data_IF_531607154514
#
_entry.id   IF_531607154514
#
_cell.length_a   1.000
_cell.length_b   1.000
_cell.length_c   1.000
_cell.angle_alpha   90.00
_cell.angle_beta   90.00
_cell.angle_gamma   90.00
#
_symmetry.space_group_name_H-M   'P 1'
#
loop_
_entity.id
_entity.type
_entity.pdbx_description
1 polymer ?
#
# COMPACT_ATOMS: atom_id res chain seq x y z
N UNK A 1 -13.13 -2.92 20.92
CA UNK A 1 -11.59 -3.41 20.88
C UNK A 1 -11.61 -4.22 22.19
N UNK A 2 -10.40 -4.92 21.75
CA UNK A 2 -9.70 -5.78 23.11
C UNK A 2 -8.48 -5.72 23.36
N UNK A 3 -7.84 -5.63 24.68
CA UNK A 3 -5.99 -5.14 25.02
C UNK A 3 -5.26 -6.55 24.70
N UNK A 4 -4.28 -6.52 24.51
CA UNK A 4 -3.78 -7.97 24.09
C UNK A 4 -3.38 -7.41 25.50
N UNK A 5 -2.55 -8.89 25.88
CA UNK A 5 -2.14 -9.56 27.00
C UNK A 5 -0.90 -10.04 27.01
N UNK A 6 0.34 -9.90 27.82
CA UNK A 6 1.45 -10.47 27.83
C UNK A 6 1.82 -10.92 29.49
N UNK A 7 2.21 -12.28 29.87
CA UNK A 7 2.34 -12.43 31.26
C UNK A 7 3.67 -11.56 31.47
N UNK A 8 4.21 -11.58 32.77
CA UNK A 8 5.32 -10.68 32.93
C UNK A 8 6.74 -11.91 32.37
N UNK A 9 6.97 -12.65 31.77
CA UNK A 9 7.87 -13.75 31.01
C UNK A 9 7.51 -12.79 29.60
N UNK A 10 6.88 -12.29 29.31
CA UNK A 10 6.52 -11.49 27.96
C UNK A 10 5.71 -12.38 26.72
N UNK A 11 5.03 -13.47 27.25
CA UNK A 11 4.27 -14.21 26.69
C UNK A 11 3.12 -13.95 26.58
N UNK A 12 2.33 -14.08 25.36
CA UNK A 12 0.98 -13.58 25.58
C UNK A 12 -0.08 -14.29 25.78
N UNK A 13 -1.05 -14.07 26.72
CA UNK A 13 -2.59 -13.89 27.03
C UNK A 13 -3.68 -14.06 26.30
N UNK A 14 -4.50 -14.38 26.38
CA UNK A 14 -5.53 -14.04 25.65
C UNK A 14 -6.06 -12.35 26.04
N UNK A 15 -6.53 -11.79 24.65
CA UNK A 15 -6.96 -10.49 24.86
C UNK A 15 -8.12 -10.38 26.24
N UNK A 16 -8.28 -9.37 26.60
CA UNK A 16 -9.30 -8.69 27.54
C UNK A 16 -10.00 -7.61 27.08
N UNK A 17 -10.93 -7.72 27.87
CA UNK A 17 -12.03 -6.15 27.47
C UNK A 17 -10.99 -4.86 28.28
N UNK A 18 -11.33 -4.01 27.37
CA UNK A 18 -11.01 -2.63 27.84
C UNK A 18 -10.82 -2.11 29.17
N UNK A 19 -11.86 -2.48 30.14
CA UNK A 19 -12.44 -1.90 31.33
C UNK A 19 -11.36 -2.94 32.01
N UNK A 20 -11.36 -4.46 32.04
CA UNK A 20 -10.39 -4.84 32.60
C UNK A 20 -9.05 -4.20 32.66
N UNK A 21 -8.20 -4.34 31.71
CA UNK A 21 -7.18 -3.28 31.24
C UNK A 21 -6.99 -2.15 31.87
N UNK A 22 -7.94 -1.16 32.15
CA UNK A 22 -7.62 -0.26 32.55
C UNK A 22 -7.94 -0.82 34.57
N UNK A 23 -8.53 -1.71 35.18
CA UNK A 23 -8.23 -1.81 36.50
C UNK A 23 -6.68 -2.23 36.58
N UNK A 24 -6.64 -2.98 35.77
CA UNK A 24 -5.18 -3.89 35.90
C UNK A 24 -4.26 -2.51 35.92
N UNK A 25 -4.05 -1.68 35.47
CA UNK A 25 -3.54 -0.55 35.16
C UNK A 25 -3.50 0.57 36.23
N UNK A 26 -4.61 0.85 36.52
CA UNK A 26 -4.94 1.27 38.10
C UNK A 26 -4.51 1.24 39.02
N UNK A 27 -4.77 -0.42 39.51
CA UNK A 27 -4.25 -1.37 40.51
C UNK A 27 -2.67 -1.33 41.00
N UNK A 28 -2.13 -0.71 39.64
CA UNK A 28 -0.72 -1.01 39.38
C UNK A 28 0.22 -2.64 38.97
N UNK A 29 -0.89 -3.06 38.64
CA UNK A 29 -0.83 -4.84 38.43
C UNK A 29 -0.13 -5.23 37.07
N UNK A 30 -0.29 -3.90 35.81
CA UNK A 30 0.08 -3.71 34.45
C UNK A 30 0.62 -3.01 34.05
N UNK A 31 1.49 -2.53 33.30
CA UNK A 31 2.21 -1.55 32.40
C UNK A 31 1.97 -1.47 31.16
N UNK A 32 1.90 -0.51 30.43
CA UNK A 32 1.89 -0.42 29.27
C UNK A 32 3.02 -0.53 28.21
N UNK A 33 3.04 -1.87 27.21
CA UNK A 33 3.84 -2.69 26.83
C UNK A 33 3.97 -1.98 25.26
N UNK A 34 3.01 -1.97 24.81
CA UNK A 34 2.91 -1.00 23.11
C UNK A 34 1.53 0.01 23.47
N UNK A 35 1.44 0.89 22.78
CA UNK A 35 0.41 1.70 22.51
C UNK A 35 -0.39 1.39 20.51
N UNK A 36 0.67 0.77 20.05
CA UNK A 36 0.05 0.44 18.57
C UNK A 36 -0.12 -1.34 18.00
N UNK A 37 -0.14 -2.45 18.47
CA UNK A 37 -1.47 -2.63 19.03
C UNK A 37 -1.56 -2.29 20.63
N UNK A 38 -2.85 -1.58 20.83
CA UNK A 38 -2.32 -1.42 22.61
C UNK A 38 -2.60 -2.87 23.71
N UNK A 39 -1.39 -2.79 24.10
CA UNK A 39 -1.01 -4.46 24.66
C UNK A 39 -0.11 -4.06 26.17
N UNK A 40 -0.81 -4.58 27.13
CA UNK A 40 -0.63 -4.87 28.37
C UNK A 40 0.57 -5.40 29.08
N UNK A 41 1.47 -5.51 29.55
CA UNK A 41 2.04 -6.27 30.71
C UNK A 41 1.78 -6.43 32.25
N UNK A 42 1.85 -7.81 32.80
CA UNK A 42 1.36 -8.23 33.69
C UNK A 42 2.41 -8.22 34.78
N UNK A 43 2.22 -7.33 36.13
CA UNK A 43 3.41 -7.56 37.05
C UNK A 43 3.66 -8.92 37.79
N UNK A 44 2.67 -9.56 37.51
CA UNK A 44 2.64 -10.97 38.65
C UNK A 44 2.21 -12.14 37.06
N UNK A 45 2.93 -13.51 37.98
CA UNK A 45 2.95 -14.67 37.01
C UNK A 45 1.38 -14.81 37.20
N UNK A 46 0.84 -14.83 35.70
CA UNK A 46 -0.55 -16.10 35.58
C UNK A 46 -0.17 -16.63 34.05
N UNK A 47 -0.26 -18.28 34.05
CA UNK A 47 -0.51 -19.13 33.00
C UNK A 47 -1.94 -18.75 32.77
N UNK A 48 -2.85 -18.30 33.32
CA UNK A 48 -4.37 -18.08 32.57
C UNK A 48 -4.75 -18.81 31.33
N UNK A 49 -6.08 -19.12 31.66
CA UNK A 49 -6.79 -20.60 30.66
C UNK A 49 -6.63 -19.70 29.01
N UNK A 50 -6.28 -20.75 28.33
CA UNK A 50 -6.20 -20.24 26.95
C UNK A 50 -7.42 -20.78 26.24
N UNK A 51 -8.00 -20.07 25.36
CA UNK A 51 -8.68 -20.61 24.05
C UNK A 51 -8.00 -21.19 22.86
N UNK A 52 -8.73 -21.96 22.34
CA UNK A 52 -7.95 -22.16 20.90
C UNK A 52 -8.25 -20.84 19.97
N UNK A 53 -7.29 -19.97 19.55
CA UNK A 53 -7.45 -18.98 18.54
C UNK A 53 -6.61 -19.50 17.10
N UNK A 54 -7.48 -18.65 16.14
CA UNK A 54 -7.18 -18.99 14.71
C UNK A 54 -7.10 -17.65 14.38
N UNK A 55 -5.45 -17.39 13.18
CA UNK A 55 -5.40 -16.08 12.86
C UNK A 55 -5.95 -16.57 11.27
N UNK A 56 -6.80 -15.44 10.69
CA UNK A 56 -7.07 -15.59 9.03
C UNK A 56 -6.20 -14.75 8.37
N UNK A 57 -5.47 -14.63 7.72
CA UNK A 57 -5.20 -13.50 6.80
C UNK A 57 -5.47 -13.68 5.39
N UNK A 58 -5.93 -12.83 4.85
CA UNK A 58 -6.18 -12.31 3.32
C UNK A 58 -5.09 -11.53 2.66
N UNK A 59 -4.17 -12.46 1.52
CA UNK A 59 -2.92 -11.10 1.21
C UNK A 59 -3.52 -11.01 -0.19
N UNK A 60 -3.64 -9.28 0.12
CA UNK A 60 -3.95 -8.59 -1.17
C UNK A 60 -2.38 -7.86 -1.64
N UNK A 61 -2.05 -6.91 -2.78
CA UNK A 61 -0.78 -6.68 -3.23
C UNK A 61 -0.79 -5.37 -2.62
N UNK A 62 -1.98 -4.50 -2.34
CA UNK A 62 -1.82 -3.45 -1.47
C UNK A 62 -2.48 -3.21 -0.08
N UNK A 63 -3.49 -4.15 0.29
CA UNK A 63 -4.39 -4.34 1.24
C UNK A 63 -3.75 -6.14 2.45
N UNK A 64 -3.54 -5.94 2.79
CA UNK A 64 -3.72 -7.44 3.71
C UNK A 64 -4.77 -6.96 4.96
N UNK A 65 -5.77 -8.24 4.52
CA UNK A 65 -6.52 -8.42 5.50
C UNK A 65 -6.12 -9.05 6.64
N UNK A 66 -6.02 -8.85 8.34
CA UNK A 66 -6.12 -9.58 9.67
C UNK A 66 -7.09 -10.15 9.88
N UNK A 67 -7.26 -11.07 10.38
CA UNK A 67 -8.42 -11.59 11.62
C UNK A 67 -7.77 -12.26 12.52
N UNK A 68 -8.51 -12.06 13.72
CA UNK A 68 -8.04 -12.96 15.09
C UNK A 68 -9.68 -13.53 15.51
N UNK A 69 -9.91 -15.07 15.59
CA UNK A 69 -11.00 -15.50 15.68
C UNK A 69 -10.95 -16.52 17.01
N UNK A 70 -11.52 -16.81 18.01
CA UNK A 70 -11.10 -18.44 19.24
C UNK A 70 -12.97 -18.36 18.86
N UNK A 71 -13.20 -19.45 19.08
CA UNK A 71 -14.34 -20.27 18.70
C UNK A 71 -15.49 -20.31 17.79
N UNK A 72 -16.45 -18.66 18.62
CA UNK A 72 -17.77 -18.31 18.08
C UNK A 72 -17.37 -17.08 17.81
N UNK A 73 -16.11 -16.12 18.02
CA UNK A 73 -16.17 -15.01 18.10
C UNK A 73 -14.83 -14.54 17.24
N UNK A 74 -15.44 -13.22 16.61
CA UNK A 74 -14.02 -12.47 16.44
C UNK A 74 -13.67 -11.39 17.03
N UNK A 75 -12.31 -11.82 18.17
CA UNK A 75 -11.49 -10.84 18.63
C UNK A 75 -11.15 -9.40 18.25
N UNK A 76 -10.39 -9.93 16.79
CA UNK A 76 -9.90 -8.61 16.09
C UNK A 76 -9.96 -8.78 14.74
N UNK A 77 -10.54 -7.56 14.16
CA UNK A 77 -10.58 -7.59 12.38
C UNK A 77 -9.54 -6.12 12.31
N UNK A 78 -8.77 -6.34 10.58
CA UNK A 78 -8.48 -5.60 10.57
C UNK A 78 -7.88 -5.17 9.50
N UNK A 79 -7.27 -4.06 8.62
CA UNK A 79 -6.78 -3.95 6.91
C UNK A 79 -5.39 -3.71 7.54
N UNK A 80 -4.24 -3.87 6.56
CA UNK A 80 -3.21 -3.56 6.47
C UNK A 80 -2.73 -2.93 5.04
N UNK A 81 -2.97 -1.35 4.88
CA UNK A 81 -2.37 -0.75 3.56
C UNK A 81 -0.97 -0.88 3.59
N UNK A 82 -0.54 -0.95 2.49
CA UNK A 82 0.84 -1.13 1.95
C UNK A 82 1.46 -0.07 1.36
N UNK A 83 2.67 0.08 1.17
CA UNK A 83 3.25 1.92 0.58
C UNK A 83 2.77 1.51 -1.29
N UNK A 84 2.03 2.27 -1.33
CA UNK A 84 1.77 2.57 -2.79
C UNK A 84 2.51 4.15 -3.49
N UNK A 85 3.02 4.42 -2.38
CA UNK A 85 3.68 6.27 -3.26
C UNK A 85 5.14 5.56 -4.09
N UNK A 86 5.55 4.51 -4.12
CA UNK A 86 7.06 4.28 -4.32
C UNK A 86 7.21 4.23 -5.76
N UNK A 87 6.17 4.46 -6.57
CA UNK A 87 6.42 4.40 -8.12
C UNK A 87 6.46 6.52 -8.29
N UNK A 88 5.43 7.27 -7.90
CA UNK A 88 5.50 8.32 -7.94
C UNK A 88 6.54 9.09 -7.15
N UNK A 89 6.84 8.49 -6.40
CA UNK A 89 8.52 8.82 -5.73
C UNK A 89 9.95 8.76 -6.45
N UNK A 90 9.49 7.28 -7.33
CA UNK A 90 10.58 6.98 -8.39
C UNK A 90 10.52 8.20 -9.47
N UNK A 91 9.53 8.43 -10.02
CA UNK A 91 9.18 9.27 -11.13
C UNK A 91 9.94 10.77 -10.85
N UNK A 92 9.27 11.09 -9.51
CA UNK A 92 9.75 12.56 -8.83
C UNK A 92 11.56 12.04 -8.92
N UNK A 93 12.21 11.57 -8.53
CA UNK A 93 13.76 11.33 -8.62
C UNK A 93 14.26 11.35 -9.83
N UNK A 94 13.28 10.60 -10.76
CA UNK A 94 13.60 10.48 -12.46
C UNK A 94 13.78 12.09 -12.93
N UNK A 95 12.68 12.39 -12.64
CA UNK A 95 12.72 13.96 -12.85
C UNK A 95 13.83 14.97 -12.23
N UNK A 96 13.99 14.97 -11.28
CA UNK A 96 15.23 15.51 -10.67
C UNK A 96 16.64 14.98 -10.92
N UNK A 97 17.02 13.56 -11.29
CA UNK A 97 18.23 13.29 -12.00
C UNK A 97 18.18 14.05 -13.67
N UNK A 98 16.83 14.25 -14.09
CA UNK A 98 16.97 14.58 -16.00
C UNK A 98 17.49 16.50 -15.41
N UNK A 99 16.26 17.09 -14.42
CA UNK A 99 16.70 18.19 -14.26
C UNK A 99 18.31 18.56 -13.70
N UNK A 100 19.24 17.48 -13.03
CA UNK A 100 20.45 17.95 -12.58
C UNK A 100 21.58 17.59 -13.65
N UNK A 101 21.29 16.46 -14.73
CA UNK A 101 22.31 16.39 -15.65
C UNK A 101 21.64 17.53 -16.70
N UNK A 102 20.99 18.03 -16.92
CA UNK A 102 20.85 19.15 -18.15
C UNK A 102 21.24 20.54 -17.89
N UNK A 103 21.51 20.58 -16.25
CA UNK A 103 22.11 21.69 -15.69
C UNK A 103 23.80 21.90 -16.52
N UNK A 104 24.14 23.12 -16.97
CA UNK A 104 25.60 23.49 -17.43
C UNK A 104 26.48 22.99 -16.26
N UNK A 105 26.48 21.53 -16.39
CA UNK A 105 27.59 21.21 -15.51
C UNK A 105 28.27 19.90 -16.32
N UNK A 106 29.65 19.77 -16.21
CA UNK A 106 29.86 18.28 -16.87
C UNK A 106 29.20 17.16 -17.06
N UNK A 107 29.08 17.11 -18.39
CA UNK A 107 28.17 16.06 -18.55
C UNK A 107 28.96 14.89 -17.93
N UNK A 108 28.08 14.09 -17.59
CA UNK A 108 28.31 12.77 -17.43
C UNK A 108 27.27 11.62 -17.98
N UNK A 109 28.35 10.72 -19.04
CA UNK A 109 27.04 9.82 -19.23
C UNK A 109 26.24 9.30 -18.44
N UNK A 110 24.91 8.82 -18.72
CA UNK A 110 23.95 7.95 -18.57
C UNK A 110 24.65 6.47 -17.74
N UNK A 111 24.99 5.84 -16.75
CA UNK A 111 24.94 4.81 -16.12
C UNK A 111 24.05 3.81 -16.06
N UNK A 112 24.31 2.95 -16.88
CA UNK A 112 23.19 1.50 -16.83
C UNK A 112 23.43 1.05 -16.07
N UNK A 113 22.95 0.11 -15.70
CA UNK A 113 22.77 -0.88 -14.16
C UNK A 113 23.39 -2.46 -14.82
N UNK A 114 24.21 -2.62 -15.12
CA UNK A 114 25.00 -3.65 -15.69
C UNK A 114 25.61 -4.48 -14.41
N UNK A 115 24.44 -4.40 -13.17
CA UNK A 115 25.00 -5.10 -12.41
C UNK A 115 24.66 -6.63 -11.79
N UNK A 116 25.17 -7.61 -11.99
CA UNK A 116 25.25 -9.32 -11.91
C UNK A 116 24.24 -9.07 -10.35
N UNK A 117 23.15 -9.61 -10.48
CA UNK A 117 22.53 -9.88 -9.62
C UNK A 117 22.57 -11.22 -9.28
N UNK A 118 21.95 -11.29 -6.91
CA UNK A 118 22.41 -12.84 -6.49
C UNK A 118 21.49 -13.63 -7.29
N UNK A 119 20.62 -14.96 -7.11
CA UNK A 119 20.18 -15.56 -7.41
C UNK A 119 18.96 -15.39 -6.46
N UNK A 120 17.45 -15.46 -6.78
CA UNK A 120 16.21 -14.86 -5.70
C UNK A 120 16.45 -13.60 -5.41
N UNK A 121 17.44 -12.49 -6.08
CA UNK A 121 17.18 -10.92 -5.75
C UNK A 121 15.85 -10.46 -5.86
N UNK A 122 15.30 -9.70 -5.39
CA UNK A 122 13.74 -8.79 -5.12
C UNK A 122 14.47 -7.25 -5.63
N UNK A 123 13.39 -6.32 -6.32
CA UNK A 123 13.67 -5.03 -6.11
C UNK A 123 13.54 -4.69 -4.63
N UNK A 124 14.21 -4.07 -4.20
CA UNK A 124 13.76 -3.22 -2.86
C UNK A 124 12.48 -3.13 -2.38
N UNK A 125 11.79 -2.56 -2.89
CA UNK A 125 10.41 -2.06 -3.06
C UNK A 125 9.71 -3.41 -2.63
N UNK A 126 9.64 -4.42 -3.90
CA UNK A 126 8.98 -5.83 -3.86
C UNK A 126 9.12 -6.19 -2.17
N UNK A 127 10.47 -6.40 -1.90
CA UNK A 127 11.53 -6.79 -0.49
C UNK A 127 10.74 -6.22 0.32
N UNK A 128 10.81 -5.02 0.35
CA UNK A 128 10.05 -3.78 1.63
C UNK A 128 8.25 -4.25 1.87
N UNK A 129 8.15 -4.47 0.76
CA UNK A 129 6.52 -4.93 0.50
C UNK A 129 5.93 -6.11 1.47
N UNK A 130 6.40 -7.40 0.81
CA UNK A 130 6.35 -8.35 1.35
C UNK A 130 6.97 -8.43 2.94
N UNK A 131 8.11 -8.01 2.94
CA UNK A 131 8.59 -7.76 4.55
C UNK A 131 7.54 -7.60 5.98
N UNK A 132 7.68 -6.20 5.32
CA UNK A 132 5.97 -5.51 6.13
C UNK A 132 4.84 -6.14 5.65
N UNK A 133 4.04 -7.26 4.98
CA UNK A 133 2.96 -8.18 5.28
C UNK A 133 3.35 -9.30 6.34
N UNK A 134 4.51 -9.29 6.22
CA UNK A 134 4.97 -10.63 7.22
C UNK A 134 5.03 -10.04 8.75
N UNK A 135 6.01 -9.16 8.68
CA UNK A 135 6.71 -8.19 10.25
C UNK A 135 4.79 -8.31 10.58
N UNK A 136 3.31 -7.77 10.34
CA UNK A 136 2.03 -8.03 10.65
C UNK A 136 1.71 -9.07 10.93
N UNK A 137 1.83 -9.97 10.06
CA UNK A 137 1.46 -11.41 10.26
C UNK A 137 2.42 -11.82 11.50
N UNK A 138 3.64 -11.49 11.68
CA UNK A 138 4.29 -12.17 12.95
C UNK A 138 3.99 -11.12 13.88
N UNK A 139 3.62 -10.08 14.06
CA UNK A 139 3.31 -9.35 15.32
C UNK A 139 1.79 -9.49 15.63
N UNK A 140 1.08 -10.26 15.39
CA UNK A 140 -0.49 -10.80 15.29
C UNK A 140 -0.39 -11.62 15.92
N UNK A 141 0.73 -13.45 15.40
CA UNK A 141 0.74 -14.04 16.22
C UNK A 141 1.77 -14.08 17.15
N UNK A 142 2.36 -13.23 17.41
CA UNK A 142 3.03 -12.93 18.88
C UNK A 142 2.18 -12.20 20.00
N UNK A 143 1.45 -11.94 19.54
CA UNK A 143 -0.18 -11.44 20.72
C UNK A 143 -1.06 -11.98 21.07
N UNK A 144 -0.70 -13.51 20.83
CA UNK A 144 -2.39 -14.39 21.30
C UNK A 144 -1.76 -15.73 21.53
N UNK A 145 -2.23 -16.22 22.20
CA UNK A 145 -1.63 -17.58 22.35
C UNK A 145 -1.54 -19.14 21.39
N UNK A 146 -0.60 -19.24 20.85
CA UNK A 146 -0.21 -20.25 20.02
C UNK A 146 -1.25 -20.74 19.09
N UNK A 147 -1.52 -19.58 18.01
CA UNK A 147 -2.47 -18.89 16.68
C UNK A 147 -2.34 -20.07 16.13
N UNK A 148 -3.84 -21.06 15.31
CA UNK A 148 -3.31 -21.71 14.05
C UNK A 148 -3.65 -20.56 13.20
N UNK A 149 -2.79 -20.93 12.54
CA UNK A 149 -2.37 -19.87 11.33
C UNK A 149 -2.83 -20.36 9.68
N UNK A 150 -3.93 -19.24 8.90
CA UNK A 150 -4.59 -19.79 8.13
C UNK A 150 -4.20 -19.00 7.27
N UNK A 151 -3.95 -18.70 6.02
CA UNK A 151 -3.17 -17.74 4.96
C UNK A 151 -3.97 -18.31 3.52
N UNK A 152 -4.66 -17.32 3.23
CA UNK A 152 -4.84 -17.05 1.68
C UNK A 152 -3.83 -16.61 0.48
N UNK A 153 -3.78 -17.24 -0.59
CA UNK A 153 -2.40 -17.13 -1.45
C UNK A 153 -3.15 -17.20 -3.01
N UNK A 154 -3.13 -16.47 -3.95
CA UNK A 154 -3.48 -16.64 -5.44
C UNK A 154 -2.38 -16.89 -6.05
N UNK A 155 -2.75 -18.47 -7.26
CA UNK A 155 -1.60 -18.53 -8.07
C UNK A 155 -2.51 -17.46 -9.38
N UNK A 156 -2.20 -16.54 -9.81
CA UNK A 156 -1.93 -16.15 -11.25
C UNK A 156 -1.19 -16.60 -12.49
N UNK A 157 -2.52 -17.15 -13.34
CA UNK A 157 -0.86 -17.17 -14.60
C UNK A 157 -1.72 -16.05 -15.73
N UNK A 158 -0.56 -15.06 -15.51
CA UNK A 158 -1.31 -13.38 -16.76
C UNK A 158 -0.94 -13.81 -17.94
N UNK A 159 -0.54 -15.04 -19.03
CA UNK A 159 -0.75 -15.43 -20.03
C UNK A 159 -1.97 -15.84 -19.94
N UNK A 160 -2.85 -16.81 -19.01
CA UNK A 160 -3.71 -17.40 -19.27
C UNK A 160 -4.99 -16.64 -18.95
N UNK A 161 -4.68 -15.79 -18.31
CA UNK A 161 -5.96 -14.65 -18.05
C UNK A 161 -5.79 -13.69 -18.82
N UNK A 162 -4.73 -13.94 -19.81
CA UNK A 162 -5.07 -12.94 -21.23
C UNK A 162 -5.75 -13.86 -22.17
N UNK A 163 -5.16 -14.70 -22.74
CA UNK A 163 -5.94 -15.98 -23.68
C UNK A 163 -6.30 -16.97 -22.81
N UNK A 164 -6.89 -17.76 -22.32
CA UNK A 164 -7.91 -18.45 -21.93
C UNK A 164 -7.26 -19.61 -22.46
N UNK A 165 -7.16 -19.72 -23.91
CA UNK A 165 -6.87 -21.02 -24.49
C UNK A 165 -5.24 -21.41 -24.64
N UNK A 166 -4.39 -20.41 -24.20
CA UNK A 166 -2.90 -20.71 -24.20
C UNK A 166 -2.48 -22.10 -23.30
N UNK A 167 -1.96 -22.87 -24.08
CA UNK A 167 -1.29 -24.56 -24.04
C UNK A 167 0.33 -24.61 -25.05
N UNK A 168 0.91 -25.74 -23.70
CA UNK A 168 1.82 -25.74 -24.71
C UNK A 168 3.34 -24.67 -24.57
N UNK A 169 3.52 -25.10 -25.59
CA UNK A 169 4.25 -23.92 -26.60
C UNK A 169 3.58 -22.77 -26.83
N UNK A 170 3.17 -22.24 -26.50
CA UNK A 170 2.41 -21.05 -27.16
C UNK A 170 2.53 -20.22 -25.38
N UNK A 171 3.45 -20.12 -24.38
CA UNK A 171 3.21 -19.77 -23.44
C UNK A 171 4.97 -19.33 -23.81
N UNK A 172 5.26 -19.53 -24.89
CA UNK A 172 6.98 -19.56 -25.12
C UNK A 172 6.57 -18.78 -26.22
N UNK A 173 5.38 -18.67 -27.47
CA UNK A 173 5.02 -17.91 -27.85
C UNK A 173 3.99 -16.57 -27.79
N UNK A 174 4.46 -15.46 -27.53
CA UNK A 174 3.28 -14.31 -27.54
C UNK A 174 3.45 -13.47 -28.21
N UNK A 175 2.47 -12.63 -28.39
CA UNK A 175 1.38 -11.85 -29.40
C UNK A 175 2.37 -11.28 -30.14
N UNK A 176 3.49 -11.42 -29.49
CA UNK A 176 4.83 -10.55 -30.28
C UNK A 176 5.50 -10.99 -30.82
N UNK A 177 5.38 -12.42 -30.86
CA UNK A 177 6.49 -13.77 -31.24
C UNK A 177 6.79 -13.77 -33.04
N UNK A 178 7.98 -13.69 -33.21
CA UNK A 178 8.03 -13.32 -34.89
C UNK A 178 8.45 -11.79 -35.55
N UNK A 179 7.81 -11.16 -34.42
CA UNK A 179 8.21 -9.36 -35.09
C UNK A 179 9.71 -9.39 -33.97
N UNK A 180 10.00 -8.28 -34.84
CA UNK A 180 11.43 -7.73 -34.55
C UNK A 180 10.91 -7.05 -32.93
N UNK A 181 10.24 -5.89 -32.67
CA UNK A 181 9.43 -5.25 -31.30
C UNK A 181 8.34 -5.50 -31.76
N UNK A 182 7.47 -4.73 -30.69
CA UNK A 182 5.87 -4.45 -30.27
C UNK A 182 5.63 -3.29 -31.19
N UNK A 183 6.06 -2.56 -31.92
CA UNK A 183 5.63 -1.47 -32.88
C UNK A 183 5.41 -1.97 -34.34
N UNK A 184 6.60 -3.50 -35.02
CA UNK A 184 6.35 -3.94 -35.64
C UNK A 184 5.00 -4.88 -35.68
N UNK A 185 4.66 -5.28 -35.01
CA UNK A 185 3.49 -5.77 -35.20
C UNK A 185 2.31 -5.20 -34.60
N UNK A 186 2.20 -4.23 -33.75
CA UNK A 186 1.15 -3.07 -33.93
C UNK A 186 1.02 -2.37 -35.44
N UNK A 187 1.62 -2.38 -36.21
CA UNK A 187 1.64 -1.69 -37.30
C UNK A 187 1.38 -2.83 -38.24
N UNK A 188 1.67 -4.36 -38.08
CA UNK A 188 1.39 -5.42 -38.85
C UNK A 188 -0.42 -5.63 -38.50
N UNK A 189 -0.70 -5.84 -37.12
CA UNK A 189 -1.55 -6.22 -36.90
C UNK A 189 -3.08 -5.06 -36.88
N UNK A 190 -2.62 -3.83 -37.31
CA UNK A 190 -3.45 -2.40 -37.60
C UNK A 190 -3.22 -2.74 -39.30
N UNK A 191 -2.90 -3.70 -39.96
CA UNK A 191 -2.44 -3.62 -41.47
C UNK A 191 -1.88 -2.13 -41.77
N UNK A 192 -1.46 -1.76 -41.28
CA UNK A 192 -0.40 -0.54 -41.83
C UNK A 192 -1.05 0.41 -42.12
N UNK A 193 -2.31 0.79 -41.08
CA UNK A 193 -3.20 1.65 -42.14
C UNK A 193 -3.52 2.55 -40.15
N UNK A 194 -3.94 3.78 -40.71
CA UNK A 194 -3.73 4.90 -39.08
C UNK A 194 -5.17 4.26 -38.79
N UNK A 195 -5.46 3.93 -37.73
CA UNK A 195 -6.56 3.50 -36.51
C UNK A 195 -7.87 4.87 -36.58
N UNK A 196 -7.27 6.07 -36.12
CA UNK A 196 -7.85 7.71 -36.35
C UNK A 196 -8.63 7.65 -37.78
N UNK A 197 -7.96 8.51 -38.85
CA UNK A 197 -8.07 8.49 -39.80
C UNK A 197 -8.60 7.65 -41.75
N UNK A 198 -8.17 6.27 -40.76
CA UNK A 198 -8.20 4.98 -41.57
C UNK A 198 -7.54 5.05 -43.13
N UNK A 199 -6.44 6.40 -43.31
CA UNK A 199 -5.67 5.83 -44.38
C UNK A 199 -4.58 5.36 -44.81
N UNK A 200 -4.39 4.78 -45.80
CA UNK A 200 -2.96 3.95 -45.94
C UNK A 200 -2.32 4.90 -46.23
N UNK A 201 -0.45 4.70 -46.83
CA UNK A 201 0.19 5.44 -47.39
C UNK A 201 1.08 6.34 -47.08
N UNK A 202 0.79 6.46 -45.19
CA UNK A 202 1.25 7.67 -44.80
C UNK A 202 2.48 7.07 -43.91
N UNK A 203 3.01 8.31 -43.21
CA UNK A 203 4.23 7.73 -42.08
C UNK A 203 3.29 7.60 -40.79
N UNK A 204 3.87 6.16 -40.28
CA UNK A 204 3.16 5.98 -39.47
C UNK A 204 3.55 5.50 -38.28
N UNK A 205 3.28 6.08 -36.79
CA UNK A 205 3.73 6.02 -35.86
C UNK A 205 2.83 5.08 -34.73
N UNK A 206 3.22 4.37 -33.85
CA UNK A 206 2.14 3.81 -32.75
C UNK A 206 2.21 4.67 -31.30
N UNK A 207 1.21 4.87 -30.70
CA UNK A 207 0.79 5.44 -30.23
C UNK A 207 -0.35 5.19 -28.78
N UNK A 208 0.13 5.04 -27.96
CA UNK A 208 -0.34 4.72 -26.51
C UNK A 208 -2.11 4.98 -26.28
N UNK A 209 -2.85 4.36 -26.18
CA UNK A 209 -4.30 4.69 -25.95
C UNK A 209 -4.02 5.05 -24.68
N UNK A 210 -3.59 4.46 -23.64
CA UNK A 210 -3.71 5.04 -22.55
C UNK A 210 -2.09 5.63 -22.02
N UNK A 211 -2.23 6.91 -22.71
CA UNK A 211 -0.93 7.91 -22.27
C UNK A 211 -0.23 7.11 -21.22
N UNK A 212 1.34 7.32 -21.29
CA UNK A 212 2.43 6.66 -20.63
C UNK A 212 2.61 8.09 -18.73
N UNK A 213 1.69 9.12 -18.92
CA UNK A 213 1.54 10.43 -17.94
C UNK A 213 0.68 9.30 -17.63
N UNK A 214 -0.77 8.81 -17.84
CA UNK A 214 -1.49 8.52 -17.10
C UNK A 214 -1.67 6.96 -16.69
N UNK A 215 -0.13 6.23 -17.14
CA UNK A 215 -0.01 4.95 -16.25
C UNK A 215 -0.20 3.71 -17.28
N UNK A 216 -0.04 4.63 -18.85
CA UNK A 216 -0.34 3.45 -19.68
C UNK A 216 1.22 2.45 -19.80
N UNK A 217 0.90 1.15 -20.62
CA UNK A 217 2.20 0.39 -20.85
C UNK A 217 2.50 0.48 -22.01
N UNK A 218 3.76 -0.09 -22.66
CA UNK A 218 4.35 -0.39 -23.99
C UNK A 218 3.41 -1.91 -24.57
N UNK A 219 2.80 -2.12 -23.77
CA UNK A 219 1.90 -3.75 -24.24
C UNK A 219 1.19 -3.39 -25.13
N UNK A 220 1.82 -4.65 -26.53
CA UNK A 220 0.62 -4.22 -27.55
C UNK A 220 -0.98 -3.94 -27.64
N UNK A 221 -1.92 -4.69 -26.98
CA UNK A 221 -3.06 -3.48 -26.62
C UNK A 221 -3.47 -2.34 -26.06
N UNK A 222 -2.29 -2.10 -25.62
CA UNK A 222 -2.46 -0.47 -25.24
C UNK A 222 -1.70 0.52 -26.77
N UNK A 223 -1.51 -0.39 -27.41
CA UNK A 223 -1.05 0.53 -29.14
C UNK A 223 -1.58 0.67 -30.05
N UNK A 224 -1.84 1.48 -30.97
CA UNK A 224 -2.39 1.85 -31.53
C UNK A 224 -1.84 2.33 -33.41
N UNK A 225 -1.62 2.29 -34.20
CA UNK A 225 -1.16 2.54 -35.47
C UNK A 225 -2.18 4.28 -35.46
N UNK A 226 -0.95 5.17 -35.26
CA UNK A 226 -1.16 6.44 -35.70
C UNK A 226 -0.64 6.91 -36.86
N UNK A 227 -1.17 7.98 -37.95
CA UNK A 227 -0.25 8.44 -38.96
C UNK A 227 0.34 9.64 -38.28
N UNK A 228 1.15 10.35 -39.02
CA UNK A 228 2.25 11.58 -38.36
C UNK A 228 0.98 12.74 -38.29
N UNK A 229 -0.29 12.80 -39.37
CA UNK A 229 -1.24 14.02 -39.51
C UNK A 229 -2.04 13.68 -37.97
N UNK A 230 -2.71 12.62 -38.19
CA UNK A 230 -3.58 12.69 -36.77
C UNK A 230 -2.63 12.44 -35.45
N UNK A 231 -1.24 12.23 -35.04
CA UNK A 231 -0.18 12.18 -33.88
C UNK A 231 -0.17 13.02 -33.46
N UNK A 232 -0.55 14.66 -33.61
CA UNK A 232 -0.45 15.57 -33.29
C UNK A 232 -0.18 16.05 -31.74
N UNK A 233 0.16 17.21 -31.24
CA UNK A 233 0.16 17.92 -30.19
C UNK A 233 -1.41 18.32 -29.75
N UNK A 234 -1.75 19.04 -30.75
CA UNK A 234 -3.55 19.51 -30.14
C UNK A 234 -4.22 18.07 -30.18
N UNK A 235 -4.40 17.16 -30.94
CA UNK A 235 -4.78 15.90 -31.09
C UNK A 235 -4.72 15.13 -29.83
N UNK A 236 -4.03 15.46 -28.96
CA UNK A 236 -3.58 15.02 -27.49
C UNK A 236 -3.72 15.78 -26.38
N UNK A 237 -4.54 16.93 -27.01
CA UNK A 237 -5.22 17.62 -25.85
C UNK A 237 -6.36 17.24 -25.57
N UNK A 238 -7.10 17.87 -23.85
CA UNK A 238 -7.93 17.59 -23.85
C UNK A 238 -9.18 17.31 -24.45
N UNK A 239 -10.30 16.50 -24.64
CA UNK A 239 -11.77 16.48 -25.67
C UNK A 239 -11.20 16.71 -27.29
N UNK A 240 -9.98 16.27 -27.47
CA UNK A 240 -10.08 15.81 -28.76
C UNK A 240 -9.76 14.28 -28.96
N UNK A 241 -9.49 14.25 -30.31
CA UNK A 241 -9.57 12.53 -30.92
C UNK A 241 -9.17 11.87 -29.75
N UNK A 242 -7.77 11.84 -30.01
CA UNK A 242 -6.93 10.99 -29.04
C UNK A 242 -7.12 11.10 -27.62
N UNK A 243 -7.27 12.23 -27.17
CA UNK A 243 -8.03 11.94 -25.54
C UNK A 243 -9.35 11.33 -25.13
N UNK A 244 -10.11 11.48 -26.67
CA UNK A 244 -11.14 10.37 -26.13
C UNK A 244 -11.13 9.17 -26.60
N UNK A 245 -10.57 8.49 -27.10
CA UNK A 245 -9.78 7.28 -27.32
C UNK A 245 -9.52 6.50 -25.83
N UNK A 246 -8.39 7.30 -25.28
CA UNK A 246 -8.10 7.43 -23.65
C UNK A 246 -9.14 6.95 -22.69
N UNK A 247 -9.73 8.05 -22.79
CA UNK A 247 -11.21 8.10 -21.53
C UNK A 247 -12.37 7.56 -22.33
N UNK A 248 -12.86 6.61 -23.72
CA UNK A 248 -13.67 6.73 -23.96
C UNK A 248 -13.57 4.75 -24.49
N UNK A 249 -11.99 4.68 -24.81
CA UNK A 249 -11.29 3.13 -24.91
C UNK A 249 -11.62 2.25 -24.12
N UNK A 250 -11.77 1.12 -24.60
CA UNK A 250 -11.54 -0.45 -23.89
C UNK A 250 -10.74 -0.51 -22.35
N UNK A 251 -11.17 -0.64 -21.20
CA UNK A 251 -10.06 -0.54 -20.00
C UNK A 251 -9.69 -1.74 -20.38
N UNK A 252 -8.31 -1.66 -20.38
CA UNK A 252 -7.25 -2.85 -20.55
C UNK A 252 -7.36 -3.66 -18.92
N UNK A 253 -7.06 -4.78 -18.99
CA UNK A 253 -7.17 -5.40 -18.12
C UNK A 253 -4.89 -4.78 -17.28
N UNK A 254 -5.08 -4.55 -16.13
CA UNK A 254 -3.81 -4.21 -15.77
C UNK A 254 -3.41 -5.68 -14.37
N UNK A 255 -2.76 -7.18 -14.61
CA UNK A 255 -2.25 -7.77 -14.60
C UNK A 255 -0.64 -7.86 -13.83
N UNK A 256 -0.83 -6.30 -13.02
CA UNK A 256 0.61 -5.24 -12.63
C UNK A 256 1.06 -6.15 -10.80
N UNK A 257 0.22 -6.41 -10.80
CA UNK A 257 0.04 -6.61 -9.41
C UNK A 257 0.15 -8.52 -9.10
N UNK A 258 -0.34 -9.00 -10.28
CA UNK A 258 -0.26 -10.59 -10.01
C UNK A 258 1.41 -11.29 -9.62
N UNK A 259 2.24 -10.96 -11.15
CA UNK A 259 3.57 -10.93 -10.19
C UNK A 259 4.33 -10.92 -8.59
N UNK A 260 3.72 -10.30 -8.32
CA UNK A 260 4.10 -9.93 -6.85
C UNK A 260 3.28 -10.68 -5.87
N UNK A 261 1.73 -11.11 -6.31
CA UNK A 261 1.04 -11.85 -5.33
C UNK A 261 1.78 -13.56 -5.63
N UNK A 262 2.44 -13.67 -7.10
CA UNK A 262 3.30 -15.33 -7.52
C UNK A 262 4.64 -15.27 -6.47
N UNK A 263 5.16 -14.27 -6.12
CA UNK A 263 6.70 -13.96 -5.54
C UNK A 263 6.33 -13.85 -3.75
N UNK A 264 4.69 -13.65 -3.22
CA UNK A 264 4.47 -13.51 -1.95
C UNK A 264 4.08 -14.76 -1.94
N UNK A 265 3.41 -15.54 -2.95
CA UNK A 265 2.94 -16.77 -2.61
C UNK A 265 4.46 -18.11 -2.12
N UNK A 266 5.58 -18.05 -3.14
CA UNK A 266 6.32 -18.63 -2.82
C UNK A 266 6.81 -17.99 -1.38
N UNK A 267 7.38 -17.14 -1.24
CA UNK A 267 7.90 -16.73 0.39
C UNK A 267 6.98 -17.37 1.28
N UNK A 268 5.54 -17.60 1.21
CA UNK A 268 4.69 -17.92 2.20
C UNK A 268 4.99 -19.17 2.48
N UNK A 269 5.09 -20.10 1.47
CA UNK A 269 5.53 -21.51 2.18
C UNK A 269 6.64 -21.62 2.47
N UNK A 270 7.47 -20.64 2.36
CA UNK A 270 9.00 -20.77 3.14
C UNK A 270 9.24 -20.28 4.59
N UNK A 271 8.06 -19.02 4.69
CA UNK A 271 8.11 -18.38 5.72
C UNK A 271 7.35 -19.38 7.36
N UNK A 272 6.23 -19.83 6.33
CA UNK A 272 5.60 -19.78 7.21
C UNK A 272 4.81 -21.40 7.05
N UNK A 273 5.97 -22.43 7.15
CA UNK A 273 5.52 -23.96 6.85
C UNK A 273 4.51 -24.88 7.32
N UNK A 274 3.87 -24.31 8.57
CA UNK A 274 3.08 -24.92 9.42
C UNK A 274 1.62 -23.91 9.35
N UNK A 275 2.11 -23.21 8.44
CA UNK A 275 0.43 -22.22 8.01
C UNK A 275 -0.38 -23.30 7.43
N UNK A 276 -1.63 -23.43 7.51
CA UNK A 276 -2.56 -23.65 6.24
C UNK A 276 -2.95 -23.00 5.55
N UNK A 277 -2.82 -23.30 4.29
CA UNK A 277 -3.12 -22.99 3.47
C UNK A 277 -4.44 -23.04 2.41
N UNK A 278 -4.82 -21.19 2.28
CA UNK A 278 -6.69 -21.65 1.43
C UNK A 278 -6.52 -20.68 0.21
N UNK A 279 -7.26 -21.05 -0.57
CA UNK A 279 -7.45 -20.26 -2.01
C UNK A 279 -9.04 -19.39 -1.90
N UNK A 280 -9.12 -18.62 -2.92
CA UNK A 280 -9.97 -17.32 -2.91
C UNK A 280 -11.23 -18.18 -2.86
N UNK A 281 -11.37 -19.95 -3.70
CA UNK A 281 -12.41 -20.32 -4.10
C UNK A 281 -13.32 -21.12 -2.95
N UNK A 282 -12.35 -21.45 -1.65
CA UNK A 282 -12.73 -21.41 -0.51
C UNK A 282 -13.11 -20.35 0.23
N UNK A 283 -12.42 -19.04 0.67
CA UNK A 283 -12.79 -18.23 1.29
C UNK A 283 -14.00 -17.43 0.96
N UNK A 284 -14.53 -17.73 -0.72
CA UNK A 284 -15.93 -16.22 -0.76
C UNK A 284 -17.22 -17.49 -0.46
N UNK A 285 -17.01 -18.66 -0.73
CA UNK A 285 -18.42 -19.34 -0.32
C UNK A 285 -18.42 -19.07 1.17
N UNK A 286 -17.07 -19.47 2.07
CA UNK A 286 -17.22 -19.20 3.81
C UNK A 286 -17.84 -17.78 4.13
N UNK A 287 -17.30 -16.50 3.22
CA UNK A 287 -17.64 -15.15 3.66
C UNK A 287 -19.34 -15.36 3.61
N UNK A 288 -19.68 -15.76 2.18
CA UNK A 288 -21.27 -15.47 2.01
C UNK A 288 -21.82 -16.63 2.81
N UNK A 289 -21.50 -17.65 3.31
CA UNK A 289 -22.27 -18.42 4.68
C UNK A 289 -22.39 -17.77 6.01
N UNK A 290 -21.33 -17.12 6.07
CA UNK A 290 -21.03 -15.99 7.11
C UNK A 290 -22.46 -14.55 7.30
N UNK A 291 -22.44 -14.53 6.33
CA UNK A 291 -23.34 -13.26 6.00
C UNK A 291 -22.11 -12.05 5.77
N UNK A 292 -21.04 -12.12 5.29
CA UNK A 292 -19.76 -11.06 5.25
C UNK A 292 -20.02 -10.23 4.42
N UNK A 293 -20.25 -9.26 4.08
CA UNK A 293 -19.71 -8.02 2.86
C UNK A 293 -18.28 -8.05 2.88
N UNK A 294 -17.99 -8.12 1.52
CA UNK A 294 -16.50 -8.06 1.00
C UNK A 294 -15.62 -7.16 1.11
N UNK A 295 -14.86 -7.43 2.38
CA UNK A 295 -13.53 -6.48 2.68
C UNK A 295 -12.34 -7.64 2.85
N UNK A 296 -11.32 -6.95 2.63
CA UNK A 296 -10.29 -7.46 3.50
C UNK A 296 -10.49 -8.47 4.85
N UNK A 297 -11.03 -7.27 5.48
CA UNK A 297 -11.19 -7.81 6.80
C UNK A 297 -11.91 -9.10 7.60
N UNK A 298 -13.17 -8.78 6.61
CA UNK A 298 -13.85 -10.10 6.81
C UNK A 298 -13.31 -11.74 6.06
N UNK A 299 -12.86 -11.02 4.94
CA UNK A 299 -12.28 -12.36 4.05
C UNK A 299 -10.79 -12.71 4.74
N UNK A 300 -10.61 -12.27 5.60
CA UNK A 300 -9.83 -12.87 6.96
C UNK A 300 -10.58 -13.64 7.85
N UNK A 301 -11.65 -12.87 8.17
CA UNK A 301 -12.36 -13.70 9.06
C UNK A 301 -12.93 -15.23 8.36
N UNK A 302 -13.26 -15.36 7.11
CA UNK A 302 -13.79 -16.46 6.88
C UNK A 302 -12.54 -17.80 6.21
N UNK A 303 -11.33 -16.91 6.37
CA UNK A 303 -10.12 -17.45 6.04
C UNK A 303 -9.25 -18.24 7.51
N UNK A 304 -10.28 -17.74 8.44
CA UNK A 304 -9.76 -18.36 9.67
C UNK A 304 -10.37 -19.70 10.15
N UNK A 305 -11.40 -20.04 8.97
CA UNK A 305 -12.08 -21.51 9.24
C UNK A 305 -13.29 -21.34 10.55
N UNK A 306 -13.49 -19.91 10.76
CA UNK A 306 -14.60 -19.76 12.04
C UNK A 306 -16.23 -20.03 11.30
N UNK A 307 -16.93 -21.10 11.96
CA UNK A 307 -17.78 -21.53 11.28
C UNK A 307 -19.20 -20.99 11.81
N UNK A 308 -19.62 -20.17 12.89
CA UNK A 308 -20.86 -19.33 13.21
C UNK A 308 -19.97 -18.06 13.56
N UNK A 309 -20.78 -17.03 13.84
CA UNK A 309 -20.55 -15.89 14.79
C UNK A 309 -20.98 -15.36 15.24
N UNK A 310 -21.02 -15.65 16.66
CA UNK A 310 -22.04 -15.44 17.98
C UNK A 310 -21.65 -13.83 18.37
N UNK A 311 -20.13 -13.57 18.22
CA UNK A 311 -20.06 -12.08 18.54
C UNK A 311 -18.66 -11.50 17.61
N UNK A 312 -19.48 -10.52 16.81
CA UNK A 312 -18.40 -9.77 16.26
C UNK A 312 -17.40 -8.92 16.83
N UNK A 313 -16.18 -8.57 16.37
CA UNK A 313 -15.49 -7.61 16.75
C UNK A 313 -16.37 -6.11 15.95
N UNK A 314 -16.63 -5.14 17.23
CA UNK A 314 -17.21 -4.17 17.16
C UNK A 314 -16.10 -2.89 16.34
N UNK A 315 -15.00 -3.49 16.53
CA UNK A 315 -13.65 -2.37 15.97
C UNK A 315 -13.47 -2.83 14.74
N UNK A 316 -13.14 -2.36 13.18
CA UNK A 316 -11.84 -2.51 12.92
C UNK A 316 -10.10 -1.16 12.87
N UNK A 317 -9.06 -2.51 13.33
CA UNK A 317 -8.06 -1.63 13.02
C UNK A 317 -7.77 -1.31 11.56
N UNK A 318 -6.71 -0.05 11.19
CA UNK A 318 -6.69 0.12 9.93
C UNK A 318 -5.35 0.76 10.29
N UNK A 319 -4.16 0.12 9.66
CA UNK A 319 -2.83 0.34 9.72
C UNK A 319 -2.51 0.72 8.10
N UNK A 320 -1.83 1.83 8.38
CA UNK A 320 -1.39 2.57 6.97
C UNK A 320 0.43 2.93 7.62
N UNK A 321 0.92 2.15 5.91
CA UNK A 321 2.09 2.10 5.65
C UNK A 321 3.06 3.81 5.40
N UNK A 322 3.78 4.40 6.18
CA UNK A 322 3.96 5.45 5.43
C UNK A 322 5.96 6.07 5.08
N UNK A 323 6.26 6.74 4.30
CA UNK A 323 7.61 6.82 4.31
C UNK A 323 8.01 7.67 5.43
N UNK A 324 8.93 7.31 6.28
CA UNK A 324 9.70 8.27 6.99
C UNK A 324 10.32 8.88 6.25
N UNK A 325 10.10 10.44 6.31
CA UNK A 325 11.36 11.47 5.71
C UNK A 325 12.31 11.55 5.79
N UNK A 326 13.70 11.44 5.39
CA UNK A 326 14.99 11.30 6.05
C UNK A 326 15.56 12.89 4.92
N UNK A 327 14.84 13.34 4.25
CA UNK A 327 15.39 14.12 3.19
C UNK A 327 13.81 15.28 3.10
N UNK A 328 14.20 16.33 2.44
CA UNK A 328 13.36 17.53 2.04
C UNK A 328 12.98 16.98 0.71
N UNK A 329 12.01 16.73 -0.13
CA UNK A 329 11.44 16.98 -1.43
C UNK A 329 11.56 17.96 -2.28
N UNK A 330 11.97 19.21 -1.67
CA UNK A 330 12.02 20.76 -2.05
C UNK A 330 13.26 20.82 -2.44
N UNK A 331 14.62 20.30 -1.68
CA UNK A 331 15.87 20.45 -2.56
C UNK A 331 15.91 20.19 -3.88
N UNK A 332 15.15 19.33 -4.26
CA UNK A 332 14.98 18.86 -5.57
C UNK A 332 13.75 18.93 -6.67
N UNK A 333 12.98 20.46 -6.42
CA UNK A 333 12.25 21.09 -7.22
C UNK A 333 13.08 21.89 -8.66
N UNK A 334 13.07 21.00 -9.27
CA UNK A 334 13.65 21.92 -10.53
C UNK A 334 12.41 23.29 -10.83
N UNK A 335 13.19 23.87 -10.71
CA UNK A 335 12.60 25.70 -11.23
C UNK A 335 13.11 25.70 -12.80
N UNK A 336 11.93 25.58 -13.34
CA UNK A 336 12.51 26.14 -15.00
C UNK A 336 13.34 27.58 -14.64
N UNK A 337 14.50 27.49 -15.08
CA UNK A 337 15.05 29.34 -15.45
C UNK A 337 15.65 30.17 -14.65
N UNK A 338 15.35 29.93 -13.12
CA UNK A 338 15.66 31.08 -12.40
C UNK A 338 17.27 30.39 -10.66
N UNK A 339 18.14 30.76 -11.40
CA UNK A 339 19.13 31.00 -10.49
C UNK A 339 18.52 31.83 -9.20
N UNK A 340 18.82 31.37 -8.06
CA UNK A 340 18.29 32.42 -7.07
C UNK A 340 19.30 31.79 -6.22
N UNK A 341 20.84 32.26 -5.72
CA UNK A 341 21.39 32.23 -4.76
C UNK A 341 20.72 31.89 -3.19
N UNK A 342 19.75 32.68 -2.96
CA UNK A 342 19.25 32.70 -1.34
C UNK A 342 17.75 31.77 -1.26
N UNK A 343 17.28 30.85 -2.06
CA UNK A 343 16.33 29.69 -1.76
C UNK A 343 16.61 28.87 -0.66
N UNK A 344 17.76 28.30 -1.09
CA UNK A 344 18.25 26.63 -0.24
C UNK A 344 18.13 27.15 1.17
N UNK A 345 18.60 28.14 1.65
CA UNK A 345 18.24 28.48 3.47
C UNK A 345 17.21 28.55 3.68
N UNK A 346 16.19 29.25 3.17
CA UNK A 346 14.80 29.50 3.33
C UNK A 346 13.60 28.28 3.54
N UNK A 347 14.49 27.11 2.67
CA UNK A 347 13.61 26.16 2.17
C UNK A 347 13.59 25.43 2.68
N UNK A 348 14.71 25.03 3.84
CA UNK A 348 15.27 24.04 4.81
C UNK A 348 14.27 24.41 6.19
N UNK A 349 14.58 25.67 6.34
CA UNK A 349 14.13 26.11 7.55
C UNK A 349 12.52 25.95 7.19
N UNK A 350 11.75 26.18 6.47
CA UNK A 350 9.80 26.09 6.29
C UNK A 350 9.62 24.38 6.29
N UNK A 351 10.57 23.66 6.01
CA UNK A 351 10.52 21.76 6.25
C UNK A 351 11.06 21.32 7.65
N UNK A 352 10.68 22.28 8.82
CA UNK A 352 10.87 21.60 9.90
C UNK A 352 10.20 20.10 10.32
N UNK A 353 10.85 19.59 10.67
CA UNK A 353 11.02 17.69 10.99
C UNK A 353 10.20 17.79 12.61
N UNK A 354 10.73 18.36 13.06
CA UNK A 354 10.66 18.43 14.79
C UNK A 354 10.26 19.96 15.42
N UNK A 355 9.18 20.08 16.11
CA UNK A 355 8.65 21.32 16.64
C UNK A 355 8.40 21.27 17.93
N UNK A 356 9.02 21.60 18.95
CA UNK A 356 8.74 21.86 20.67
C UNK A 356 8.16 20.71 20.91
N UNK A 357 9.12 19.72 20.77
CA UNK A 357 8.50 18.26 21.34
C UNK A 357 8.26 17.02 20.47
N UNK A 358 7.37 18.12 19.63
CA UNK A 358 6.49 16.96 18.18
C UNK A 358 7.57 16.02 16.87
N UNK A 359 7.38 15.48 17.06
CA UNK A 359 7.96 14.80 15.22
C UNK A 359 6.96 15.01 14.13
N UNK A 360 7.38 15.19 12.54
CA UNK A 360 6.57 14.83 11.44
C UNK A 360 5.57 13.43 11.71
N UNK A 361 4.89 13.05 11.73
CA UNK A 361 4.18 12.05 11.90
C UNK A 361 3.72 11.39 13.32
N UNK A 362 4.03 12.18 14.66
CA UNK A 362 3.39 11.66 15.77
C UNK A 362 2.26 11.45 15.56
N UNK A 363 1.83 10.42 16.34
CA UNK A 363 -0.07 10.23 16.42
C UNK A 363 -0.37 11.40 17.49
N UNK A 364 -1.49 11.79 17.70
CA UNK A 364 -1.51 13.16 18.46
C UNK A 364 -3.36 13.05 18.69
N UNK A 365 -3.69 13.43 19.95
CA UNK A 365 -5.21 13.44 19.65
C UNK A 365 -4.95 15.37 20.36
N UNK A 366 -6.23 15.71 19.19
CA UNK A 366 -6.99 16.84 19.23
C UNK A 366 -8.24 16.93 18.70
N UNK A 367 -9.24 17.43 20.02
CA UNK A 367 -10.56 17.81 19.76
C UNK A 367 -11.24 16.75 19.93
N UNK A 368 -11.01 15.72 20.90
CA UNK A 368 -11.13 14.28 20.93
C UNK A 368 -10.95 12.91 19.44
N UNK A 369 -10.07 13.61 19.04
CA UNK A 369 -9.93 12.97 17.31
C UNK A 369 -8.57 12.46 17.53
N UNK A 370 -8.38 11.38 17.19
CA UNK A 370 -7.19 10.75 16.88
C UNK A 370 -6.38 11.64 15.38
N UNK A 371 -5.26 12.10 15.39
CA UNK A 371 -4.68 12.18 14.22
C UNK A 371 -2.99 12.02 13.79
N UNK A 372 -2.55 12.57 12.72
CA UNK A 372 -1.08 12.50 12.71
C UNK A 372 -0.68 14.05 12.35
N UNK A 373 0.81 14.54 12.80
CA UNK A 373 1.25 15.59 12.43
C UNK A 373 1.57 15.41 11.08
N UNK A 374 1.46 16.45 9.96
CA UNK A 374 1.38 16.11 9.14
C UNK A 374 2.68 17.10 8.19
N UNK A 375 2.93 18.14 9.06
CA UNK A 375 3.21 19.16 8.65
C UNK A 375 3.41 20.46 9.88
N UNK A 376 4.70 20.95 9.72
CA UNK A 376 4.45 22.43 10.71
C UNK A 376 4.70 23.59 9.89
N UNK A 377 4.53 24.69 10.52
CA UNK A 377 3.62 26.15 10.25
C UNK A 377 4.08 26.86 11.61
N UNK A 378 5.04 28.04 10.97
CA UNK A 378 5.06 29.51 11.77
C UNK A 378 6.19 28.65 12.96
N UNK A 379 6.00 29.19 14.13
CA UNK A 379 7.27 28.85 15.64
C UNK A 379 6.02 27.68 16.35
N UNK A 380 4.50 27.55 16.24
CA UNK A 380 3.79 26.82 17.15
C UNK A 380 2.79 26.17 16.80
N UNK A 381 2.70 26.31 15.22
CA UNK A 381 1.56 25.72 14.44
C UNK A 381 2.03 24.48 13.99
N UNK A 382 0.80 23.23 13.67
CA UNK A 382 0.63 22.12 12.83
C UNK A 382 0.01 21.74 11.91
N UNK A 383 0.01 20.89 11.53
CA UNK A 383 -1.35 20.34 10.23
C UNK A 383 -1.22 18.96 10.67
N UNK A 384 -2.89 19.10 10.95
CA UNK A 384 -2.98 17.25 11.68
C UNK A 384 -3.95 16.50 10.75
N UNK A 385 -3.80 15.32 10.35
CA UNK A 385 -4.84 14.69 9.52
C UNK A 385 -5.47 13.38 10.27
N UNK A 386 -6.28 12.78 9.77
CA UNK A 386 -6.38 11.47 10.03
C UNK A 386 -5.90 10.36 9.30
N UNK A 387 -5.91 8.78 9.79
CA UNK A 387 -5.49 7.88 8.88
C UNK A 387 -6.07 8.03 7.34
N UNK A 388 -7.15 8.42 7.11
CA UNK A 388 -7.94 8.37 5.80
C UNK A 388 -7.31 9.83 5.07
N UNK A 389 -6.58 10.62 5.80
CA UNK A 389 -6.01 11.71 5.32
C UNK A 389 -6.44 13.11 5.10
N UNK A 390 -7.90 13.53 6.04
CA UNK A 390 -8.49 14.30 6.33
C UNK A 390 -7.76 15.22 7.34
N UNK A 391 -8.27 16.51 7.26
CA UNK A 391 -7.33 17.63 8.11
C UNK A 391 -8.44 17.63 9.46
N UNK A 392 -7.96 17.54 10.38
CA UNK A 392 -8.63 17.75 11.91
C UNK A 392 -8.67 19.34 11.85
N UNK A 393 -9.82 20.02 12.15
CA UNK A 393 -9.72 21.13 12.26
C UNK A 393 -10.04 21.67 13.48
N UNK A 394 -9.98 22.71 13.88
CA UNK A 394 -10.73 23.39 14.93
C UNK A 394 -12.32 23.53 14.75
N UNK A 395 -12.92 23.36 15.82
CA UNK A 395 -14.74 23.27 15.97
C UNK A 395 -14.81 24.64 14.92
N UNK A 396 -16.09 24.64 14.05
CA UNK A 396 -16.71 26.13 13.75
C UNK A 396 -15.34 27.20 12.41
N UNK A 397 -14.56 26.45 12.48
CA UNK A 397 -12.98 27.22 11.91
C UNK A 397 -12.90 26.13 10.01
N UNK A 398 -12.53 26.45 9.51
CA UNK A 398 -11.87 26.12 7.73
C UNK A 398 -10.51 26.31 8.09
N UNK A 399 -9.76 26.77 8.41
CA UNK A 399 -8.46 26.71 8.73
C UNK A 399 -7.81 25.36 8.71
N UNK A 400 -7.11 24.89 8.47
CA UNK A 400 -6.31 23.71 8.52
C UNK A 400 -5.30 23.82 9.49
N UNK A 401 -4.58 25.09 10.36
CA UNK A 401 -3.83 25.01 10.86
C UNK A 401 -3.96 24.92 12.55
N UNK A 402 -3.56 23.64 13.42
CA UNK A 402 -3.55 24.19 14.71
C UNK A 402 -2.49 24.29 15.50
N UNK A 403 -2.45 24.98 16.94
CA UNK A 403 -1.76 25.18 17.70
C UNK A 403 -1.29 23.89 17.81
N UNK A 404 0.23 23.73 17.83
CA UNK A 404 0.98 22.86 19.01
C UNK A 404 0.43 22.78 20.28
N UNK A 405 -0.38 24.06 21.47
CA UNK A 405 -0.45 23.39 22.77
C UNK A 405 -1.50 22.86 22.93
N UNK A 406 -2.66 22.75 21.74
CA UNK A 406 -3.77 21.97 22.02
C UNK A 406 -4.04 20.26 21.65
N UNK A 407 -2.58 20.01 21.33
CA UNK A 407 -2.02 18.84 20.96
C UNK A 407 -1.15 17.59 22.01
N UNK A 408 -2.15 16.26 22.25
CA UNK A 408 -1.63 15.72 23.21
C UNK A 408 -1.09 14.67 22.51
N UNK A 409 0.41 14.32 23.07
CA UNK A 409 1.08 13.48 21.87
C UNK A 409 0.44 12.01 22.25
N UNK A 410 0.18 11.23 22.05
CA UNK A 410 0.05 9.81 22.29
C UNK A 410 1.24 8.80 21.91
N UNK A 411 2.04 8.91 20.96
CA UNK A 411 2.94 7.96 20.38
C UNK A 411 3.88 8.95 19.44
N UNK A 412 5.33 8.46 19.46
CA UNK A 412 6.19 8.77 18.33
C UNK A 412 6.14 8.25 17.21
N UNK A 413 6.19 8.59 15.93
CA UNK A 413 5.94 7.81 14.94
C UNK A 413 7.17 6.52 14.37
N UNK A 414 6.29 5.14 13.95
CA UNK A 414 7.53 4.30 13.52
C UNK A 414 7.37 4.01 11.82
N UNK A 415 6.91 4.64 11.35
CA UNK A 415 6.09 4.54 10.04
C UNK A 415 5.74 3.60 9.54
N UNK A 416 4.58 3.89 10.60
CA UNK A 416 3.05 3.19 10.99
C UNK A 416 2.57 4.08 11.48
N UNK A 417 0.67 4.17 10.83
CA UNK A 417 -0.15 4.61 11.42
C UNK A 417 -1.07 3.74 11.85
N UNK A 418 -1.69 3.74 12.93
CA UNK A 418 -2.93 2.65 13.62
C UNK A 418 -3.79 3.50 14.44
N UNK A 419 -5.09 3.28 13.44
CA UNK A 419 -5.93 3.33 14.10
C UNK A 419 -6.51 2.21 14.16
N UNK A 420 -8.15 2.82 15.07
CA UNK A 420 -9.08 1.66 14.97
C UNK A 420 -10.61 2.37 14.97
N UNK A 421 -11.94 2.41 14.10
CA UNK A 421 -12.75 2.28 13.79
C UNK A 421 -13.68 1.43 14.44
N UNK A 422 -14.78 2.31 14.96
CA UNK A 422 -15.49 1.77 15.21
C UNK A 422 -16.96 1.81 13.97
N UNK A 423 -17.20 0.47 13.65
CA UNK A 423 -18.19 0.46 12.58
C UNK A 423 -19.65 0.28 13.16
N UNK A 424 -20.30 1.40 13.48
CA UNK A 424 -21.80 1.64 13.52
C UNK A 424 -22.73 0.38 13.04
#
# INVERSE_FOLDING_TARGET
MVVFVINMHGEPLMPCKPRKARLLLKEKKAIIKSRDPFTIQLLYDNSGYTQKVKIGVDLGAKHVGIAITSEDKVLVKGEVELRQDVKSNLDTRKTYRRSRRNRKTRFREPRFQNRTRKEGWLPPSIQSRMENTFRWIDKFCGLVPNPDLTIEVGKFDVQKMIDPDIQGVDYQQGQTYGYHDVRYFVLARDQYTCQVCKKKNKTLNTHHVIYRSHGGSDRADNLITVCTDCHTHENHQKENILWKWMVNGKKLSRYRESPFMNTVRKRVFTQYPHAEITYGSATTPNRKALGLEKTHANDAIAISGISSINKNAQTVFQIKQFRKKKRSLHEATARKGRKSKNVLSKRNEKNQKYLKGFYLNDKVELYGEIGYITGFTGTSGAYVKTIDGDYITMPDKTYKQVSLKVLSRISHNNNWQFDEKVFG
#
